data_IF_091937328558
#
_entry.id   IF_091937328558
#
_cell.length_a   1.000
_cell.length_b   1.000
_cell.length_c   1.000
_cell.angle_alpha   90.00
_cell.angle_beta   90.00
_cell.angle_gamma   90.00
#
_symmetry.space_group_name_H-M   'P 1'
#
loop_
_entity.id
_entity.type
_entity.pdbx_description
1 polymer ?
#
# COMPACT_ATOMS: atom_id res chain seq x y z
N UNK A 1 3.83 11.66 -22.63
CA UNK A 1 3.60 11.17 -21.35
C UNK A 1 3.85 9.41 -22.33
N UNK A 2 5.04 8.49 -21.17
CA UNK A 2 5.26 7.84 -21.81
C UNK A 2 4.43 6.33 -22.15
N UNK A 3 4.61 5.17 -22.44
CA UNK A 3 3.73 4.07 -22.58
C UNK A 3 3.67 3.68 -21.14
N UNK A 4 5.03 3.79 -19.71
CA UNK A 4 4.89 2.97 -18.75
C UNK A 4 3.96 4.10 -17.67
N UNK A 5 3.80 5.33 -17.95
CA UNK A 5 3.01 5.84 -17.01
C UNK A 5 1.54 6.02 -17.35
N UNK A 6 1.11 5.62 -18.06
CA UNK A 6 -0.10 5.39 -18.99
C UNK A 6 -0.57 4.12 -17.96
N UNK A 7 0.31 2.77 -17.82
CA UNK A 7 -0.23 2.02 -17.26
C UNK A 7 -0.55 1.77 -15.64
N UNK A 8 0.49 2.68 -15.30
CA UNK A 8 0.62 3.26 -13.93
C UNK A 8 -0.92 3.77 -13.54
N UNK A 9 -0.72 4.92 -14.45
CA UNK A 9 -2.28 5.85 -13.46
C UNK A 9 -3.32 4.54 -13.87
N UNK A 10 -3.46 3.79 -15.00
CA UNK A 10 -5.07 3.02 -15.06
C UNK A 10 -4.95 1.71 -14.36
N UNK A 11 -4.10 1.58 -13.49
CA UNK A 11 -3.75 0.54 -12.24
C UNK A 11 -4.19 1.39 -10.85
N UNK A 12 -3.41 2.16 -10.82
CA UNK A 12 -4.04 3.17 -9.61
C UNK A 12 -5.34 3.34 -9.75
N UNK A 13 -5.87 4.06 -10.62
CA UNK A 13 -7.84 3.68 -10.84
C UNK A 13 -8.36 3.02 -10.29
N UNK A 14 -7.53 1.24 -11.20
CA UNK A 14 -8.06 0.50 -10.95
C UNK A 14 -8.11 -0.54 -9.16
N UNK A 15 -6.77 0.12 -9.03
CA UNK A 15 -6.34 -0.36 -7.27
C UNK A 15 -7.27 0.58 -6.51
N UNK A 16 -7.37 1.98 -6.60
CA UNK A 16 -8.17 2.27 -5.96
C UNK A 16 -9.74 2.06 -5.99
N UNK A 17 -10.12 1.80 -7.13
CA UNK A 17 -11.65 0.89 -6.92
C UNK A 17 -11.61 -0.22 -6.27
N UNK A 18 -10.61 -0.98 -6.50
CA UNK A 18 -10.43 -2.04 -5.80
C UNK A 18 -10.57 -2.31 -4.47
N UNK A 19 -10.11 -1.29 -3.52
CA UNK A 19 -9.64 -0.72 -2.56
C UNK A 19 -11.50 0.08 -1.77
N UNK A 20 -11.84 0.10 -2.34
CA UNK A 20 -13.22 1.38 -2.16
C UNK A 20 -14.38 0.29 -2.21
N UNK A 21 -14.35 -0.56 -3.13
CA UNK A 21 -15.18 -2.14 -3.53
C UNK A 21 -15.08 -3.22 -2.40
N UNK A 22 -13.47 -3.43 -1.92
CA UNK A 22 -13.10 -4.35 -0.56
C UNK A 22 -13.54 -4.04 0.92
N UNK A 23 -13.13 -2.68 0.84
CA UNK A 23 -13.43 -2.19 2.12
C UNK A 23 -14.72 -2.00 2.34
N UNK A 24 -15.57 -1.28 1.59
CA UNK A 24 -17.22 -1.61 2.40
C UNK A 24 -17.79 -3.28 2.74
N UNK A 25 -17.89 -4.07 1.93
CA UNK A 25 -18.13 -5.78 2.38
C UNK A 25 -17.48 -5.90 3.76
N UNK A 26 -16.07 -5.74 3.53
CA UNK A 26 -14.95 -6.16 4.33
C UNK A 26 -15.67 -5.70 6.09
N UNK A 27 -15.66 -4.12 5.80
CA UNK A 27 -16.15 -3.39 6.79
C UNK A 27 -17.66 -3.73 7.47
N UNK A 28 -18.04 -3.88 6.78
CA UNK A 28 -19.73 -4.47 7.25
C UNK A 28 -19.68 -5.59 7.92
N UNK A 29 -18.64 -6.88 7.13
CA UNK A 29 -18.83 -8.38 7.90
C UNK A 29 -17.95 -8.26 9.15
N UNK A 30 -17.33 -7.35 9.40
CA UNK A 30 -16.04 -6.80 10.39
C UNK A 30 -16.98 -6.72 11.59
N UNK A 31 -18.00 -5.82 11.04
CA UNK A 31 -19.20 -5.19 12.10
C UNK A 31 -19.40 -6.05 12.92
N UNK A 32 -20.17 -7.03 12.90
CA UNK A 32 -20.80 -7.73 13.58
C UNK A 32 -20.05 -8.36 14.95
N UNK A 33 -18.79 -9.18 13.87
CA UNK A 33 -17.90 -9.97 15.01
C UNK A 33 -16.98 -8.64 15.98
N UNK A 34 -16.78 -7.77 15.18
CA UNK A 34 -16.13 -6.50 16.11
C UNK A 34 -17.10 -6.04 17.26
N UNK A 35 -18.58 -5.79 17.22
CA UNK A 35 -19.58 -5.72 18.19
C UNK A 35 -19.29 -6.92 19.34
N UNK A 36 -19.11 -8.05 18.63
CA UNK A 36 -19.07 -9.18 19.91
C UNK A 36 -17.71 -9.28 20.43
N UNK A 37 -16.75 -8.92 19.66
CA UNK A 37 -15.98 -8.39 20.78
C UNK A 37 -15.62 -7.47 21.26
N UNK A 38 -16.01 -6.30 21.13
CA UNK A 38 -16.45 -5.23 22.00
C UNK A 38 -17.25 -5.80 23.11
N UNK A 39 -18.11 -6.20 23.05
CA UNK A 39 -18.66 -6.77 24.34
C UNK A 39 -18.42 -7.36 25.63
N UNK A 40 -17.59 -8.79 24.36
CA UNK A 40 -16.94 -9.95 25.32
C UNK A 40 -15.62 -8.62 26.50
N UNK A 41 -14.97 -8.18 25.37
CA UNK A 41 -13.75 -7.12 25.99
C UNK A 41 -14.37 -6.58 27.05
N UNK A 42 -15.89 -5.99 27.17
CA UNK A 42 -16.46 -5.13 28.42
C UNK A 42 -16.71 -5.94 29.31
N UNK A 43 -17.34 -7.50 28.92
CA UNK A 43 -17.62 -8.17 30.48
C UNK A 43 -16.49 -8.81 30.72
N UNK A 44 -15.62 -9.34 30.30
CA UNK A 44 -14.40 -9.42 31.08
C UNK A 44 -12.84 -8.46 31.46
N UNK A 45 -13.60 -7.13 31.20
CA UNK A 45 -13.00 -6.15 31.68
C UNK A 45 -13.81 -5.99 32.74
N UNK A 46 -15.08 -5.86 32.65
CA UNK A 46 -16.02 -5.95 33.98
C UNK A 46 -15.52 -6.81 34.68
N UNK A 47 -15.81 -8.12 34.60
CA UNK A 47 -15.08 -9.39 35.35
C UNK A 47 -13.69 -8.80 36.41
N UNK A 48 -12.08 -8.54 35.21
CA UNK A 48 -11.31 -8.18 36.20
C UNK A 48 -11.38 -7.02 37.14
N UNK A 49 -12.53 -6.14 37.25
CA UNK A 49 -12.65 -5.13 37.69
C UNK A 49 -13.12 -5.53 39.54
N UNK A 50 -14.57 -6.65 38.96
CA UNK A 50 -15.14 -7.00 40.26
C UNK A 50 -14.13 -7.50 41.30
N UNK A 51 -12.95 -8.64 39.91
CA UNK A 51 -12.02 -9.51 41.41
C UNK A 51 -10.94 -8.42 42.05
N UNK A 52 -11.20 -6.99 41.61
CA UNK A 52 -9.87 -6.71 42.36
C UNK A 52 -8.38 -6.50 41.98
N UNK A 53 -8.25 -7.09 40.88
CA UNK A 53 -6.70 -7.81 40.02
C UNK A 53 -6.22 -5.93 39.92
N UNK A 54 -7.02 -4.86 39.50
CA UNK A 54 -6.83 -3.63 38.60
C UNK A 54 -6.96 -2.83 39.72
N UNK A 55 -5.42 -2.60 40.20
CA UNK A 55 -5.74 -1.09 41.07
C UNK A 55 -5.77 0.25 40.48
N UNK A 56 -5.43 0.38 39.43
CA UNK A 56 -5.57 1.46 38.33
C UNK A 56 -6.82 1.56 38.04
N UNK A 57 -8.14 1.82 38.34
CA UNK A 57 -9.49 1.64 37.69
C UNK A 57 -9.61 2.91 36.30
N UNK A 58 -8.84 3.84 37.00
CA UNK A 58 -9.51 5.22 36.07
C UNK A 58 -8.52 5.53 35.23
N UNK A 59 -7.24 5.57 34.97
CA UNK A 59 -6.34 5.21 34.00
C UNK A 59 -6.73 4.50 32.99
N UNK A 60 -6.75 2.96 32.87
CA UNK A 60 -6.93 2.21 32.70
C UNK A 60 -8.27 1.67 31.83
N UNK A 61 -9.33 2.13 32.38
CA UNK A 61 -10.56 1.86 31.94
C UNK A 61 -10.75 2.93 31.17
N UNK A 62 -10.16 4.22 30.89
CA UNK A 62 -10.08 5.27 29.90
C UNK A 62 -9.80 4.94 28.82
N UNK A 63 -8.31 4.99 29.26
CA UNK A 63 -8.01 4.65 28.25
C UNK A 63 -8.21 3.35 27.04
N UNK A 64 -9.07 2.51 27.58
CA UNK A 64 -9.30 1.03 26.66
C UNK A 64 -10.78 1.58 26.45
N UNK A 65 -11.52 2.54 26.80
CA UNK A 65 -12.68 3.19 26.12
C UNK A 65 -12.16 3.92 25.06
N UNK A 66 -11.64 4.92 25.41
CA UNK A 66 -10.80 6.05 24.01
C UNK A 66 -10.44 4.90 22.92
N UNK A 67 -10.00 3.63 23.34
CA UNK A 67 -9.33 2.90 22.06
C UNK A 67 -10.25 1.98 21.59
N UNK A 68 -11.13 1.62 22.18
CA UNK A 68 -12.37 1.20 21.28
C UNK A 68 -13.23 2.11 20.60
N UNK A 69 -13.40 3.31 21.25
CA UNK A 69 -13.97 4.57 20.79
C UNK A 69 -13.34 4.68 19.35
N UNK A 70 -12.13 4.83 19.15
CA UNK A 70 -11.18 5.15 17.99
C UNK A 70 -11.39 3.82 17.21
N UNK A 71 -10.62 2.71 17.39
CA UNK A 71 -11.22 1.02 16.95
C UNK A 71 -12.63 1.51 15.71
N UNK A 72 -13.41 1.46 16.52
CA UNK A 72 -14.57 1.14 16.17
C UNK A 72 -15.02 2.63 14.88
N UNK A 73 -14.22 4.11 15.55
CA UNK A 73 -14.77 5.04 14.72
C UNK A 73 -13.55 5.04 13.08
N UNK A 74 -12.49 4.15 13.65
CA UNK A 74 -11.31 4.20 12.50
C UNK A 74 -12.15 2.92 11.69
N UNK A 75 -12.61 1.61 11.97
CA UNK A 75 -12.28 0.46 11.18
C UNK A 75 -13.54 0.91 10.41
N UNK A 76 -14.76 1.48 10.92
CA UNK A 76 -16.34 1.87 10.64
C UNK A 76 -16.27 3.16 9.61
N UNK A 77 -15.57 4.15 9.87
CA UNK A 77 -16.00 5.70 8.81
C UNK A 77 -15.00 5.10 7.61
N UNK A 78 -15.61 4.81 6.36
CA UNK A 78 -14.59 4.92 5.14
C UNK A 78 -13.95 6.30 5.07
N UNK A 79 -14.25 7.80 5.73
CA UNK A 79 -13.46 9.06 5.55
C UNK A 79 -12.46 9.55 6.14
N UNK A 80 -12.60 8.55 7.61
CA UNK A 80 -11.16 8.54 7.78
C UNK A 80 -10.34 7.11 7.47
N UNK A 81 -10.65 6.14 6.68
CA UNK A 81 -9.84 5.24 6.34
C UNK A 81 -9.37 5.32 4.81
N UNK A 82 -9.89 6.17 4.42
CA UNK A 82 -9.49 7.23 2.95
C UNK A 82 -8.11 8.27 3.25
N UNK A 83 -8.01 8.31 4.34
CA UNK A 83 -7.31 9.56 4.96
C UNK A 83 -5.77 8.29 4.89
N UNK A 84 -5.80 7.03 5.81
CA UNK A 84 -4.61 6.35 6.01
C UNK A 84 -4.55 5.74 4.29
N UNK A 85 -5.18 5.80 3.76
CA UNK A 85 -4.96 4.86 2.25
C UNK A 85 -4.29 5.70 1.31
N UNK A 86 -4.95 7.71 1.42
CA UNK A 86 -3.89 8.38 0.97
C UNK A 86 -2.19 8.17 1.49
N UNK A 87 -2.28 8.70 2.79
CA UNK A 87 -0.70 8.36 3.27
C UNK A 87 0.07 7.41 2.55
N UNK A 88 -0.56 5.71 2.84
CA UNK A 88 0.31 5.06 1.87
C UNK A 88 0.25 4.61 0.77
N UNK A 89 -0.35 5.27 0.12
CA UNK A 89 -0.85 5.74 -1.33
C UNK A 89 0.49 6.32 -1.92
N UNK A 90 0.15 7.82 -1.44
CA UNK A 90 0.40 8.87 -1.88
C UNK A 90 2.32 9.01 -1.35
N UNK A 91 2.41 8.96 -0.04
CA UNK A 91 3.79 8.98 0.58
C UNK A 91 5.08 8.33 0.21
N UNK A 92 4.86 6.94 -0.82
CA UNK A 92 5.78 6.93 -2.01
C UNK A 92 6.45 7.91 -2.81
N UNK A 93 5.59 8.28 -3.77
CA UNK A 93 5.77 9.42 -4.36
C UNK A 93 6.10 10.83 -3.96
N UNK A 94 6.05 11.15 -2.69
CA UNK A 94 6.48 12.46 -2.03
C UNK A 94 8.02 12.17 -1.23
N UNK A 95 8.14 10.91 -0.82
CA UNK A 95 9.85 10.56 -0.48
C UNK A 95 10.51 9.85 -1.54
N UNK A 96 9.69 9.74 -2.53
CA UNK A 96 10.88 9.42 -3.99
C UNK A 96 11.34 10.33 -4.52
N UNK A 97 10.31 11.65 -4.30
CA UNK A 97 10.63 12.96 -5.29
C UNK A 97 11.74 13.48 -4.59
N UNK A 98 11.48 13.34 -2.57
CA UNK A 98 12.63 13.81 -2.08
C UNK A 98 14.30 13.15 -2.21
N UNK A 99 14.48 11.98 -1.83
CA UNK A 99 15.24 11.16 -2.30
C UNK A 99 16.25 11.14 -3.41
N UNK A 100 15.28 11.34 -4.94
CA UNK A 100 15.87 11.21 -5.90
C UNK A 100 15.97 12.79 -6.38
N UNK A 101 16.41 13.72 -5.75
CA UNK A 101 16.16 15.14 -6.17
C UNK A 101 15.04 15.44 -6.89
N UNK A 102 13.97 15.32 -6.73
CA UNK A 102 12.85 15.55 -7.17
C UNK A 102 12.12 15.14 -8.64
N UNK A 103 12.73 13.17 -8.77
CA UNK A 103 12.16 12.73 -9.39
C UNK A 103 11.66 11.55 -9.21
N UNK A 104 9.66 11.30 -9.78
CA UNK A 104 9.38 10.22 -9.07
C UNK A 104 9.93 9.11 -9.54
N UNK A 105 9.50 7.64 -9.24
CA UNK A 105 9.98 6.71 -9.88
C UNK A 105 9.28 6.21 -11.11
N UNK A 106 8.05 6.82 -11.32
CA UNK A 106 7.14 6.81 -12.60
C UNK A 106 8.63 7.38 -13.62
N UNK A 107 8.49 8.66 -13.10
CA UNK A 107 9.57 9.42 -14.13
C UNK A 107 10.56 9.13 -14.19
N UNK A 108 11.64 8.20 -13.76
CA UNK A 108 13.00 7.35 -13.94
C UNK A 108 12.36 6.45 -15.04
N UNK A 109 11.50 5.76 -14.83
CA UNK A 109 11.07 5.08 -15.54
C UNK A 109 10.61 5.20 -16.90
N UNK A 110 9.99 6.40 -17.23
CA UNK A 110 9.70 7.09 -18.62
C UNK A 110 10.70 6.48 -18.84
N UNK A 111 11.79 8.02 -18.46
CA UNK A 111 13.67 7.96 -18.87
C UNK A 111 14.41 7.37 -19.32
N UNK A 112 14.24 6.51 -18.59
CA UNK A 112 14.94 4.95 -18.97
C UNK A 112 14.03 4.06 -20.08
N UNK A 113 13.03 4.18 -20.26
CA UNK A 113 12.05 3.98 -21.87
C UNK A 113 12.69 4.85 -22.78
N UNK A 114 12.87 5.73 -22.65
CA UNK A 114 12.29 6.87 -23.80
C UNK A 114 14.27 6.80 -24.14
N UNK A 115 15.32 6.68 -23.08
CA UNK A 115 16.69 7.17 -23.45
C UNK A 115 16.80 6.01 -23.93
N UNK A 116 16.33 4.56 -23.54
CA UNK A 116 16.85 3.04 -23.86
C UNK A 116 16.53 3.20 -25.47
N UNK A 117 15.00 3.39 -25.66
CA UNK A 117 14.57 3.89 -27.11
C UNK A 117 15.17 4.42 -28.15
N UNK A 118 15.63 5.63 -27.73
CA UNK A 118 16.70 6.71 -28.70
C UNK A 118 17.68 5.76 -29.07
N UNK A 119 18.15 5.45 -27.72
CA UNK A 119 19.47 4.44 -28.56
C UNK A 119 19.37 2.96 -29.42
N UNK A 120 18.47 3.00 -29.42
CA UNK A 120 18.34 1.57 -30.19
C UNK A 120 17.58 2.43 -31.27
N UNK A 121 16.85 3.66 -31.64
CA UNK A 121 16.77 4.12 -32.72
C UNK A 121 18.09 4.97 -33.57
N UNK A 122 18.62 5.14 -32.64
CA UNK A 122 19.85 5.90 -33.10
C UNK A 122 21.09 4.91 -33.66
N UNK A 123 21.10 3.81 -33.26
CA UNK A 123 22.10 2.49 -34.01
C UNK A 123 21.30 2.01 -35.18
N UNK A 124 19.72 2.01 -35.41
CA UNK A 124 19.07 1.67 -36.42
C UNK A 124 19.34 2.58 -37.15
N UNK A 125 19.38 3.83 -37.36
CA UNK A 125 19.20 4.79 -37.92
C UNK A 125 20.52 5.33 -38.81
N UNK A 126 21.75 4.84 -37.80
CA UNK A 126 23.03 4.87 -38.47
C UNK A 126 23.90 3.23 -39.23
N UNK A 127 23.15 2.61 -38.70
CA UNK A 127 23.04 1.56 -39.57
C UNK A 127 23.11 0.80 -40.77
N UNK A 128 22.05 1.55 -41.49
CA UNK A 128 21.82 1.59 -43.20
C UNK A 128 21.92 0.43 -43.35
N UNK A 129 22.75 -0.22 -44.28
CA UNK A 129 22.53 -1.62 -44.19
C UNK A 129 23.67 -2.92 -43.74
N UNK A 130 24.14 -2.24 -42.83
CA UNK A 130 25.31 -3.01 -42.07
C UNK A 130 24.09 -3.96 -41.15
N UNK A 131 24.48 -5.20 -41.37
CA UNK A 131 23.16 -6.18 -40.25
C UNK A 131 24.46 -6.25 -39.14
N UNK A 132 25.25 -6.03 -39.17
CA UNK A 132 25.70 -6.15 -37.52
C UNK A 132 25.15 -4.86 -36.36
N UNK A 133 25.63 -3.97 -37.35
CA UNK A 133 24.53 -2.74 -36.17
C UNK A 133 23.03 -2.71 -36.24
N UNK A 134 23.03 -3.21 -37.38
CA UNK A 134 21.18 -3.32 -37.20
C UNK A 134 20.91 -4.15 -35.95
N UNK A 135 21.60 -5.69 -35.96
CA UNK A 135 21.36 -6.77 -35.30
C UNK A 135 22.14 -6.03 -33.21
N UNK A 136 22.83 -5.30 -33.46
CA UNK A 136 22.84 -4.51 -32.12
C UNK A 136 22.00 -3.76 -31.62
N UNK A 137 21.37 -2.86 -32.55
CA UNK A 137 20.25 -2.04 -32.20
C UNK A 137 18.67 -2.75 -31.66
N UNK A 138 18.57 -4.12 -32.39
CA UNK A 138 17.72 -5.10 -31.76
C UNK A 138 17.84 -5.83 -30.41
N UNK A 139 19.16 -5.91 -30.33
CA UNK A 139 19.90 -6.59 -29.05
C UNK A 139 19.49 -5.45 -27.92
N UNK A 140 19.59 -3.77 -28.48
CA UNK A 140 19.57 -2.65 -27.38
C UNK A 140 18.00 -2.26 -26.92
N UNK A 141 17.34 -2.74 -28.06
CA UNK A 141 15.70 -2.61 -27.97
C UNK A 141 15.15 -3.80 -27.23
N UNK A 142 15.13 -5.03 -27.34
CA UNK A 142 15.14 -6.01 -26.45
C UNK A 142 15.16 -5.78 -25.09
N UNK A 143 16.63 -5.77 -25.03
CA UNK A 143 16.86 -5.58 -23.21
C UNK A 143 16.30 -4.38 -23.04
N UNK A 144 16.03 -3.24 -23.42
CA UNK A 144 15.47 -2.20 -23.00
C UNK A 144 14.15 -2.29 -22.51
N UNK A 145 13.01 -2.72 -23.91
CA UNK A 145 11.37 -3.18 -23.29
C UNK A 145 11.68 -3.91 -22.07
N UNK A 146 12.56 -5.19 -22.19
CA UNK A 146 12.20 -5.82 -21.08
C UNK A 146 12.70 -5.80 -19.90
N UNK A 147 13.66 -4.45 -19.49
CA UNK A 147 14.18 -4.55 -18.44
C UNK A 147 13.10 -3.43 -18.00
N UNK A 148 12.81 -2.39 -18.82
CA UNK A 148 11.60 -1.32 -18.55
C UNK A 148 10.41 -2.74 -18.05
N UNK A 149 9.84 -3.10 -18.94
CA UNK A 149 8.88 -4.11 -19.13
C UNK A 149 8.54 -4.79 -17.08
N UNK A 150 9.63 -5.57 -16.76
CA UNK A 150 10.29 -6.14 -15.31
C UNK A 150 9.80 -4.87 -14.62
N UNK A 151 10.60 -3.60 -14.91
CA UNK A 151 10.47 -2.66 -13.42
C UNK A 151 8.88 -2.01 -13.38
N UNK A 152 8.35 -2.01 -14.84
CA UNK A 152 6.64 -1.77 -14.42
C UNK A 152 6.20 -2.65 -13.64
N UNK A 153 6.08 -3.76 -14.39
CA UNK A 153 5.55 -5.12 -13.65
C UNK A 153 6.02 -5.24 -11.67
N UNK A 154 7.12 -5.29 -11.52
CA UNK A 154 7.36 -4.82 -10.05
C UNK A 154 6.33 -4.09 -9.52
N UNK A 155 6.88 -2.49 -9.96
CA UNK A 155 6.07 -1.60 -9.52
C UNK A 155 4.63 -1.51 -9.33
N UNK A 156 4.29 -2.55 -10.26
CA UNK A 156 2.29 -2.77 -10.29
C UNK A 156 2.12 -3.83 -9.14
N UNK A 157 3.14 -4.76 -9.05
CA UNK A 157 2.81 -5.75 -7.91
C UNK A 157 2.82 -5.00 -6.64
N UNK A 158 3.63 -4.18 -6.02
CA UNK A 158 3.94 -2.90 -5.36
C UNK A 158 2.94 -2.53 -4.95
N UNK A 159 2.19 -1.79 -5.57
CA UNK A 159 0.57 -0.98 -6.07
C UNK A 159 -0.16 -2.00 -5.48
N UNK A 160 -0.56 -3.35 -6.01
CA UNK A 160 -1.32 -4.64 -5.74
C UNK A 160 -1.47 -4.81 -4.00
N UNK A 161 0.00 -5.25 -3.90
CA UNK A 161 -0.14 -5.59 -2.57
C UNK A 161 -0.13 -4.54 -1.28
N UNK A 162 0.03 -3.42 -1.27
CA UNK A 162 -0.45 -2.45 -0.95
C UNK A 162 -1.76 -2.15 -0.16
N UNK A 163 -2.50 -2.15 -1.41
CA UNK A 163 -4.03 -2.02 -2.16
C UNK A 163 -4.66 -3.02 -1.76
N UNK A 164 -4.07 -4.35 -1.36
CA UNK A 164 -4.57 -5.55 -0.80
C UNK A 164 -4.71 -5.39 0.95
N UNK A 165 -3.73 -5.27 0.99
CA UNK A 165 -3.01 -5.46 2.87
C UNK A 165 -3.98 -3.89 3.49
N UNK A 166 -4.24 -2.83 3.26
CA UNK A 166 -4.90 -1.66 3.17
C UNK A 166 -6.43 -2.42 3.08
N UNK A 167 -6.83 -2.83 2.13
CA UNK A 167 -8.33 -3.51 1.79
C UNK A 167 -8.84 -4.43 3.25
N UNK A 168 -8.00 -5.42 4.07
CA UNK A 168 -7.98 -6.16 4.99
C UNK A 168 -7.81 -5.31 6.31
N UNK A 169 -7.67 -3.91 6.03
CA UNK A 169 -7.92 -3.05 7.34
C UNK A 169 -8.24 -2.86 8.60
N UNK A 170 -9.81 -3.15 7.76
CA UNK A 170 -10.39 -3.19 9.26
C UNK A 170 -10.15 -4.33 10.06
N UNK A 171 -9.95 -5.13 9.58
CA UNK A 171 -9.85 -6.38 10.56
C UNK A 171 -8.76 -6.84 11.65
N UNK A 172 -7.02 -5.77 11.27
CA UNK A 172 -6.31 -5.41 11.84
C UNK A 172 -6.72 -4.32 13.01
N UNK A 173 -7.22 -3.41 12.50
CA UNK A 173 -7.66 -2.29 13.58
C UNK A 173 -8.47 -2.98 14.68
N UNK A 174 -9.46 -3.74 13.99
CA UNK A 174 -9.98 -4.47 15.33
C UNK A 174 -9.66 -5.21 16.37
N UNK A 175 -8.26 -6.02 15.91
CA UNK A 175 -7.50 -6.92 16.77
C UNK A 175 -6.55 -5.67 17.68
N UNK A 176 -6.60 -4.31 17.46
CA UNK A 176 -5.98 -3.56 18.39
C UNK A 176 -6.72 -3.44 19.76
N UNK A 177 -7.93 -4.05 19.56
CA UNK A 177 -8.89 -3.55 20.66
C UNK A 177 -8.05 -4.93 21.62
N UNK A 178 -7.73 -6.24 21.40
CA UNK A 178 -6.93 -7.07 22.43
C UNK A 178 -5.49 -7.22 22.32
N UNK A 179 -4.97 -6.99 24.16
CA UNK A 179 -3.45 -6.81 24.25
C UNK A 179 -3.48 -8.18 23.21
N UNK A 180 -3.50 -9.42 23.53
CA UNK A 180 -2.80 -10.81 22.61
C UNK A 180 -2.57 -10.35 21.37
N UNK A 181 -3.39 -9.63 20.78
CA UNK A 181 -3.65 -9.74 19.47
C UNK A 181 -3.53 -8.25 18.69
N UNK A 182 -2.94 -7.17 19.52
CA UNK A 182 -2.36 -6.12 19.22
C UNK A 182 -0.98 -6.27 18.23
N UNK A 183 -0.04 -7.79 18.63
CA UNK A 183 1.09 -7.68 17.76
C UNK A 183 0.51 -7.86 15.91
N UNK A 184 -0.63 -7.98 15.83
CA UNK A 184 -0.84 -8.71 14.60
C UNK A 184 -0.94 -7.12 13.59
N UNK A 185 -1.92 -6.48 14.60
CA UNK A 185 -1.66 -5.25 14.05
C UNK A 185 -1.06 -4.20 13.79
N UNK A 186 0.64 -4.21 14.81
CA UNK A 186 1.94 -3.66 14.64
C UNK A 186 2.41 -4.64 13.28
N UNK A 187 2.32 -5.69 13.21
CA UNK A 187 2.75 -6.34 12.02
C UNK A 187 2.34 -6.15 10.70
N UNK A 188 1.23 -5.73 10.95
CA UNK A 188 0.32 -5.14 9.52
C UNK A 188 0.96 -4.27 9.74
N UNK A 189 1.34 -2.79 10.07
CA UNK A 189 1.63 -1.28 9.79
C UNK A 189 3.27 -1.58 9.42
N UNK A 190 3.87 -2.72 10.20
CA UNK A 190 5.36 -3.02 9.64
C UNK A 190 5.17 -3.46 8.13
N UNK A 191 4.53 -4.34 7.50
CA UNK A 191 4.66 -4.72 6.45
C UNK A 191 3.90 -3.76 5.41
N UNK A 192 3.29 -3.11 5.80
CA UNK A 192 2.68 -1.74 5.04
C UNK A 192 3.89 -0.72 4.64
N UNK A 193 4.55 -0.67 5.63
CA UNK A 193 6.06 0.48 5.74
C UNK A 193 6.64 -0.14 4.72
N UNK A 194 6.94 -1.58 4.75
CA UNK A 194 7.68 -2.38 4.23
C UNK A 194 7.34 -2.23 2.47
N UNK A 195 6.24 -2.48 2.01
CA UNK A 195 5.53 -2.45 0.96
C UNK A 195 5.87 -1.04 0.25
N UNK A 196 5.70 0.21 0.73
CA UNK A 196 5.61 1.60 0.46
C UNK A 196 6.97 1.41 0.52
N UNK A 197 8.20 1.08 1.00
CA UNK A 197 9.42 1.42 0.46
C UNK A 197 10.19 0.41 -0.58
N UNK A 198 9.30 -0.33 -0.93
CA UNK A 198 9.78 -1.02 -1.68
C UNK A 198 9.09 0.00 -3.12
N UNK A 199 8.82 0.55 -3.15
CA UNK A 199 7.74 1.44 -4.25
C UNK A 199 8.89 2.65 -4.74
N UNK A 200 9.69 2.68 -3.75
CA UNK A 200 10.65 4.03 -3.72
C UNK A 200 12.02 3.99 -4.68
#
# INVERSE_FOLDING_TARGET
MGLPTTVLNVTEDVTADFVTRVFGPVAHTVSAPLWAAVTLFVVVYGYMVMTGQIQHLYTSAFRNILLIGFVTYTALNWDWFSYLYDVFTKSPDLFSSTLSLGRKASTALDELYDRGMDTAFSVWSRSGWDLALWGLGAVVFVITLSLTGFAVFLLLLAKLLVATTLGLGPIFVAFLLFESTRQWFKNWIASLVTLVVFQL
#
